data_IF_531411742452
#
_entry.id   IF_531411742452
#
_cell.length_a   1.000
_cell.length_b   1.000
_cell.length_c   1.000
_cell.angle_alpha   90.00
_cell.angle_beta   90.00
_cell.angle_gamma   90.00
#
_symmetry.space_group_name_H-M   'P 1'
#
loop_
_entity.id
_entity.type
_entity.pdbx_description
1 polymer ?
#
# COMPACT_ATOMS: atom_id res chain seq x y z
N UNK A 1 11.12 2.44 -2.61
CA UNK A 1 9.78 2.82 -2.69
C UNK A 1 9.43 3.09 -4.55
N UNK A 2 9.86 3.99 -4.73
CA UNK A 2 9.67 3.81 -6.22
C UNK A 2 9.61 2.56 -6.86
N UNK A 3 10.57 1.60 -7.10
CA UNK A 3 10.60 0.41 -7.31
C UNK A 3 9.60 -0.61 -7.21
N UNK A 4 9.21 -0.77 -5.69
CA UNK A 4 8.30 -1.43 -5.20
C UNK A 4 7.47 -1.25 -5.80
N UNK A 5 6.70 0.41 -5.97
CA UNK A 5 5.68 0.62 -6.39
C UNK A 5 5.56 0.03 -8.03
N UNK A 6 6.40 0.01 -9.13
CA UNK A 6 6.91 -0.24 -9.58
C UNK A 6 6.27 -1.86 -10.26
N UNK A 7 7.30 -2.52 -9.08
CA UNK A 7 6.88 -3.80 -9.49
C UNK A 7 5.74 -4.10 -8.79
N UNK A 8 5.09 -3.54 -7.80
CA UNK A 8 3.83 -3.98 -7.40
C UNK A 8 2.85 -3.55 -8.68
N UNK A 9 3.11 -2.53 -9.51
CA UNK A 9 2.16 -2.05 -11.05
C UNK A 9 2.57 -3.30 -11.78
N UNK A 10 3.26 -3.98 -11.77
CA UNK A 10 3.57 -5.11 -12.53
C UNK A 10 2.92 -6.12 -12.32
N UNK A 11 3.66 -6.80 -11.03
CA UNK A 11 2.91 -8.02 -10.27
C UNK A 11 1.62 -8.20 -10.05
N UNK A 12 0.80 -7.18 -9.89
CA UNK A 12 -0.60 -7.00 -9.76
C UNK A 12 -1.63 -8.13 -11.31
N UNK A 13 -0.86 -8.04 -12.30
CA UNK A 13 -1.07 -8.04 -13.74
C UNK A 13 -0.80 -9.99 -13.45
N UNK A 14 -0.56 -10.77 -12.59
CA UNK A 14 -0.09 -11.97 -12.60
C UNK A 14 -1.04 -12.45 -11.37
N UNK A 15 -2.33 -13.56 -11.87
CA UNK A 15 -2.75 -13.69 -10.67
C UNK A 15 -1.95 -14.96 -10.58
N UNK A 16 -2.31 -15.43 -9.27
CA UNK A 16 -1.86 -16.84 -8.65
C UNK A 16 -2.31 -18.10 -8.91
N UNK A 17 -2.11 -18.80 -9.73
CA UNK A 17 -2.67 -20.02 -10.55
C UNK A 17 -2.41 -21.50 -9.75
N UNK A 18 -1.99 -21.32 -8.42
CA UNK A 18 -2.24 -21.81 -7.35
C UNK A 18 -3.28 -22.12 -6.43
N UNK A 19 -3.80 -23.17 -5.80
CA UNK A 19 -4.44 -23.44 -4.85
C UNK A 19 -6.12 -22.63 -5.35
N UNK A 20 -6.41 -22.16 -7.01
CA UNK A 20 -7.38 -22.10 -6.89
C UNK A 20 -7.66 -20.52 -6.71
N UNK A 21 -6.77 -19.57 -6.15
CA UNK A 21 -6.59 -18.56 -5.74
C UNK A 21 -6.16 -17.19 -6.81
N UNK A 22 -6.69 -17.95 -7.99
CA UNK A 22 -6.77 -17.13 -9.64
C UNK A 22 -7.55 -15.73 -9.61
N UNK A 23 -8.57 -15.79 -9.26
CA UNK A 23 -9.44 -14.97 -9.12
C UNK A 23 -9.44 -14.04 -7.66
N UNK A 24 -8.54 -14.06 -6.80
CA UNK A 24 -8.43 -13.52 -5.36
C UNK A 24 -7.07 -12.59 -5.35
N UNK A 25 -6.03 -13.64 -5.62
CA UNK A 25 -4.92 -12.91 -4.61
C UNK A 25 -3.68 -13.13 -6.72
N UNK A 26 -3.38 -11.78 -6.20
CA UNK A 26 -2.31 -11.54 -7.44
C UNK A 26 -0.82 -11.36 -6.51
N UNK A 27 0.37 -11.54 -7.43
CA UNK A 27 1.88 -11.46 -6.92
C UNK A 27 1.94 -9.81 -6.66
N UNK A 28 1.01 -9.07 -6.97
CA UNK A 28 1.08 -6.99 -6.25
C UNK A 28 0.89 -7.55 -4.81
N UNK A 29 -0.26 -8.59 -4.45
CA UNK A 29 -1.08 -8.19 -2.99
C UNK A 29 0.50 -8.60 -1.94
N UNK A 30 1.50 -9.14 -3.01
CA UNK A 30 2.62 -9.26 -1.26
C UNK A 30 3.63 -8.46 -1.93
N UNK A 31 4.17 -7.83 -2.98
CA UNK A 31 4.98 -6.50 -3.13
C UNK A 31 4.56 -5.39 -2.83
N UNK A 32 3.13 -5.18 -2.68
CA UNK A 32 2.74 -3.98 -2.37
C UNK A 32 2.92 -3.18 -0.71
N UNK A 33 2.54 -4.55 -0.11
CA UNK A 33 2.79 -4.28 1.43
C UNK A 33 4.24 -3.76 1.81
N UNK A 34 5.80 -4.24 1.06
CA UNK A 34 7.03 -3.65 1.00
C UNK A 34 6.74 -2.18 1.21
N UNK A 35 5.63 -1.54 0.41
CA UNK A 35 5.71 -0.03 0.41
C UNK A 35 5.93 0.29 2.00
N UNK A 36 4.14 0.32 2.30
CA UNK A 36 4.58 0.38 3.63
C UNK A 36 5.51 -0.08 4.94
N UNK A 37 6.28 -1.28 4.43
CA UNK A 37 7.60 -1.28 5.21
C UNK A 37 8.29 -0.63 5.62
N UNK A 38 8.75 0.00 4.02
CA UNK A 38 9.70 0.95 3.57
C UNK A 38 9.66 2.10 4.33
N UNK A 39 8.23 2.91 4.50
CA UNK A 39 7.74 3.95 4.71
C UNK A 39 7.72 3.89 6.54
N UNK A 40 7.25 2.57 7.00
CA UNK A 40 7.36 2.37 8.72
C UNK A 40 9.06 2.71 8.90
N UNK A 41 9.88 2.23 8.23
CA UNK A 41 11.48 1.48 8.82
C UNK A 41 11.50 3.27 8.67
N UNK A 42 11.22 4.07 7.17
CA UNK A 42 12.15 5.27 7.20
C UNK A 42 11.28 6.42 8.43
N UNK A 43 10.41 5.94 8.26
CA UNK A 43 9.71 6.84 10.23
C UNK A 43 10.16 6.68 11.01
N UNK A 44 10.61 5.45 11.04
CA UNK A 44 11.54 4.83 12.84
C UNK A 44 12.59 5.72 12.72
N UNK A 45 13.80 5.53 11.87
CA UNK A 45 14.87 5.90 11.58
C UNK A 45 15.35 7.27 11.49
N UNK A 46 14.17 7.94 10.84
CA UNK A 46 14.38 9.37 10.15
C UNK A 46 13.38 10.45 10.34
N UNK A 47 12.25 9.73 11.13
CA UNK A 47 11.45 10.66 11.45
C UNK A 47 10.34 10.86 10.25
N UNK A 48 9.27 11.74 10.33
CA UNK A 48 7.70 11.74 9.55
C UNK A 48 8.02 12.40 8.51
N UNK A 49 9.05 13.50 8.83
CA UNK A 49 9.19 14.39 7.41
C UNK A 49 10.05 14.14 6.16
N UNK A 50 11.07 12.94 6.49
CA UNK A 50 12.01 11.72 5.87
C UNK A 50 10.64 11.02 5.23
N UNK A 51 10.02 10.35 5.81
CA UNK A 51 9.14 9.32 5.60
C UNK A 51 8.13 10.00 4.12
N UNK A 52 7.44 11.00 5.16
CA UNK A 52 6.64 11.87 4.07
C UNK A 52 7.38 12.00 2.52
N UNK A 53 8.65 12.63 2.45
CA UNK A 53 9.25 12.48 1.33
C UNK A 53 9.19 11.73 0.56
N UNK A 54 9.35 10.44 1.04
CA UNK A 54 9.95 9.13 0.43
C UNK A 54 8.89 9.01 0.03
N UNK A 55 7.46 9.21 0.83
CA UNK A 55 6.05 8.93 0.06
C UNK A 55 5.94 9.64 -1.17
N UNK A 56 5.74 10.98 -1.13
CA UNK A 56 5.74 11.83 -2.08
C UNK A 56 6.72 11.41 -3.35
N UNK A 57 8.18 11.68 -3.29
CA UNK A 57 8.89 10.76 -4.33
C UNK A 57 8.50 9.73 -5.04
N UNK A 58 8.61 8.64 -4.04
CA UNK A 58 8.11 7.22 -4.06
C UNK A 58 6.62 7.15 -5.40
N UNK A 59 5.82 7.90 -4.90
CA UNK A 59 4.21 8.44 -5.96
C UNK A 59 5.24 8.42 -7.21
N UNK A 60 5.56 9.88 -7.19
CA UNK A 60 5.52 10.94 -8.04
C UNK A 60 6.03 9.61 -9.47
N UNK A 61 7.60 9.39 -8.74
CA UNK A 61 8.00 7.92 -9.92
C UNK A 61 7.32 7.01 -10.06
N UNK A 62 6.21 6.36 -9.03
CA UNK A 62 5.40 5.32 -9.78
C UNK A 62 4.57 5.60 -10.83
N UNK A 63 4.02 6.70 -10.41
CA UNK A 63 3.34 7.69 -11.73
C UNK A 63 3.84 7.90 -12.90
N UNK A 64 4.94 8.47 -13.31
CA UNK A 64 5.35 8.98 -14.23
C UNK A 64 5.91 7.78 -14.96
N UNK A 65 6.55 6.42 -14.22
CA UNK A 65 6.62 5.19 -15.05
C UNK A 65 5.23 4.49 -15.37
N UNK A 66 4.26 4.39 -14.30
CA UNK A 66 3.23 3.81 -15.18
C UNK A 66 2.59 4.39 -16.35
N UNK A 67 2.83 6.14 -16.11
CA UNK A 67 1.99 7.02 -17.58
C UNK A 67 3.50 6.44 -18.98
N UNK A 68 4.61 6.33 -18.43
CA UNK A 68 5.77 6.00 -19.61
C UNK A 68 5.01 4.67 -20.34
N UNK A 69 4.76 3.62 -19.58
CA UNK A 69 4.68 1.90 -19.78
C UNK A 69 3.12 1.59 -19.74
N UNK A 70 2.30 2.34 -19.42
CA UNK A 70 0.91 1.58 -19.05
C UNK A 70 -0.01 2.69 -20.61
N UNK A 71 0.16 1.94 -21.73
CA UNK A 71 -0.68 2.92 -22.74
C UNK A 71 -2.11 2.66 -23.21
N UNK A 72 -2.97 2.18 -22.30
CA UNK A 72 -4.11 1.69 -22.18
C UNK A 72 -5.09 2.65 -21.28
N UNK A 73 -5.24 3.66 -21.50
CA UNK A 73 -6.55 4.60 -20.73
C UNK A 73 -7.54 4.72 -21.87
N UNK A 74 -7.84 3.78 -22.52
CA UNK A 74 -8.75 4.07 -23.33
C UNK A 74 -10.20 3.97 -22.69
N UNK A 75 -10.26 3.04 -21.59
CA UNK A 75 -11.51 3.01 -21.25
C UNK A 75 -11.87 3.61 -19.83
N UNK A 76 -12.93 4.78 -19.72
CA UNK A 76 -13.36 5.43 -18.22
C UNK A 76 -13.21 4.39 -16.96
N UNK A 77 -13.30 3.15 -16.94
CA UNK A 77 -13.22 2.68 -15.62
C UNK A 77 -11.71 2.44 -15.41
N UNK A 78 -10.54 1.72 -16.51
CA UNK A 78 -9.45 2.23 -16.46
C UNK A 78 -8.88 3.69 -15.72
N UNK A 79 -9.31 4.56 -16.53
CA UNK A 79 -9.16 5.91 -15.36
C UNK A 79 -9.34 6.41 -14.26
N UNK A 80 -10.63 5.44 -13.60
CA UNK A 80 -11.22 5.68 -12.16
C UNK A 80 -10.67 4.65 -11.16
N UNK A 81 -10.49 4.12 -12.16
CA UNK A 81 -9.34 2.69 -11.40
C UNK A 81 -7.65 3.34 -10.62
N UNK A 82 -7.06 3.56 -11.72
CA UNK A 82 -6.01 5.31 -11.54
C UNK A 82 -6.19 6.05 -10.80
N UNK A 83 -7.26 7.01 -10.97
CA UNK A 83 -7.54 7.88 -9.65
C UNK A 83 -7.90 7.19 -8.53
N UNK A 84 -8.44 6.27 -8.35
CA UNK A 84 -9.02 5.88 -7.29
C UNK A 84 -7.55 4.76 -6.47
N UNK A 85 -6.81 4.75 -6.79
CA UNK A 85 -5.72 3.95 -6.23
C UNK A 85 -4.49 4.99 -6.01
N UNK A 86 -4.13 6.10 -6.81
CA UNK A 86 -3.67 7.27 -6.96
C UNK A 86 -4.00 7.99 -5.61
N UNK A 87 -5.64 8.78 -5.39
CA UNK A 87 -5.97 9.36 -4.09
C UNK A 87 -6.15 8.13 -3.03
N UNK A 88 -6.20 7.32 -2.94
CA UNK A 88 -5.76 6.12 -1.95
C UNK A 88 -4.72 6.04 -1.54
N UNK A 89 -3.81 5.57 -2.33
CA UNK A 89 -2.43 5.48 -1.61
C UNK A 89 -1.96 6.85 -0.95
N UNK A 90 -2.04 8.10 -1.34
CA UNK A 90 -1.22 9.04 -0.77
C UNK A 90 -1.94 9.19 0.55
N UNK A 91 -2.84 9.64 0.68
CA UNK A 91 -3.95 9.75 1.44
C UNK A 91 -3.48 8.65 2.95
N UNK A 92 -3.43 7.36 2.49
CA UNK A 92 -3.58 5.93 3.10
C UNK A 92 -1.70 6.14 3.63
N UNK A 93 -1.29 6.35 3.03
CA UNK A 93 0.11 6.80 3.08
C UNK A 93 0.75 7.67 4.29
N UNK A 94 0.26 9.18 3.49
CA UNK A 94 0.70 10.10 4.49
C UNK A 94 -0.12 9.94 5.90
N UNK A 95 -1.62 9.67 6.25
CA UNK A 95 -2.20 9.09 7.49
C UNK A 95 -1.22 8.19 8.31
N UNK A 96 -0.97 6.46 7.19
CA UNK A 96 0.16 5.61 8.40
C UNK A 96 1.32 6.39 8.86
N UNK A 97 2.17 7.01 7.77
CA UNK A 97 2.79 8.32 8.27
C UNK A 97 3.32 8.71 9.63
N UNK A 98 1.63 9.38 9.68
CA UNK A 98 1.45 10.34 11.01
C UNK A 98 0.77 9.72 11.98
N UNK A 99 0.22 8.40 12.35
CA UNK A 99 -0.29 7.75 13.54
C UNK A 99 0.94 6.77 13.74
N UNK A 100 1.81 6.38 12.81
CA UNK A 100 3.35 5.59 13.33
C UNK A 100 3.98 6.69 13.99
N UNK A 101 4.68 8.30 13.69
CA UNK A 101 5.20 8.75 14.15
C UNK A 101 4.53 9.11 15.70
N UNK A 102 3.28 9.72 15.83
CA UNK A 102 2.35 9.80 16.93
C UNK A 102 3.01 8.43 17.96
N UNK A 103 2.60 7.67 17.51
CA UNK A 103 2.97 5.99 18.22
C UNK A 103 4.50 5.64 18.67
N UNK A 104 5.21 6.08 17.12
CA UNK A 104 6.69 5.40 17.45
C UNK A 104 7.31 5.08 18.86
N UNK A 105 6.91 5.91 19.71
CA UNK A 105 7.32 5.91 21.48
C UNK A 105 7.03 4.56 22.06
N UNK A 106 6.01 3.81 21.68
CA UNK A 106 5.80 2.66 22.21
C UNK A 106 6.59 1.64 21.64
N UNK A 107 5.67 0.45 22.27
CA UNK A 107 6.65 -0.96 21.91
C UNK A 107 6.65 -0.74 20.52
N UNK A 108 7.61 -1.56 19.88
CA UNK A 108 8.04 -1.67 18.78
C UNK A 108 6.95 -2.02 17.50
N UNK A 109 6.19 -3.29 17.60
CA UNK A 109 5.25 -3.55 16.98
C UNK A 109 3.88 -2.95 16.51
N UNK A 110 3.35 -1.61 18.05
CA UNK A 110 2.34 -1.09 18.11
C UNK A 110 2.25 0.32 17.01
N UNK A 111 3.28 0.76 16.76
CA UNK A 111 3.52 1.83 15.58
C UNK A 111 2.78 1.29 14.20
N UNK A 112 4.05 0.02 13.69
CA UNK A 112 3.66 -0.28 12.56
C UNK A 112 2.77 -1.09 12.59
N UNK A 113 1.95 -1.73 13.23
CA UNK A 113 0.41 -2.12 13.01
C UNK A 113 -0.91 -1.06 12.99
N UNK A 114 -0.48 -0.61 13.96
CA UNK A 114 -1.79 0.25 14.46
C UNK A 114 -1.96 1.41 13.13
N UNK A 115 -0.29 2.07 12.90
CA UNK A 115 -0.84 2.42 11.21
C UNK A 115 -1.14 1.87 9.77
N UNK A 116 -0.40 0.96 9.76
CA UNK A 116 -0.77 0.06 8.49
C UNK A 116 -2.27 -0.68 8.82
N UNK A 117 -2.68 -0.92 9.72
CA UNK A 117 -4.40 -1.32 9.77
C UNK A 117 -5.20 0.25 9.77
N UNK A 118 -4.96 1.32 10.33
CA UNK A 118 -5.43 2.25 9.57
C UNK A 118 -5.57 2.40 8.02
N UNK A 119 -4.18 3.17 7.78
CA UNK A 119 -3.78 2.83 6.76
C UNK A 119 -4.42 2.11 5.43
N UNK A 120 -4.19 0.67 5.59
CA UNK A 120 -5.09 -0.19 4.55
C UNK A 120 -6.53 0.01 4.79
N UNK A 121 -7.25 0.78 5.90
CA UNK A 121 -8.61 0.61 5.95
C UNK A 121 -9.01 1.67 4.79
N UNK A 122 -8.02 2.73 5.48
CA UNK A 122 -8.81 3.75 4.22
C UNK A 122 -7.95 3.69 2.63
N UNK A 123 -7.18 3.15 2.20
CA UNK A 123 -6.60 2.93 1.51
C UNK A 123 -8.48 1.90 0.46
N UNK A 124 -8.57 0.84 0.85
CA UNK A 124 -9.28 0.14 0.52
C UNK A 124 -10.93 0.81 0.16
N UNK A 125 -11.37 1.55 1.37
CA UNK A 125 -12.30 2.01 1.29
C UNK A 125 -12.67 3.15 0.39
N UNK A 126 -11.71 4.14 0.35
CA UNK A 126 -10.97 5.23 -1.12
C UNK A 126 -11.12 4.60 -2.44
N UNK A 127 -9.95 3.48 -2.39
CA UNK A 127 -10.12 3.06 -4.30
C UNK A 127 -10.75 2.49 -4.37
N UNK A 128 -11.89 1.61 -3.74
CA UNK A 128 -13.45 0.82 -3.86
C UNK A 128 -14.30 1.77 -4.43
N UNK A 129 -14.32 2.93 -3.27
CA UNK A 129 -15.43 3.63 -3.56
C UNK A 129 -15.18 4.62 -4.82
N UNK A 130 -14.39 5.01 -5.01
CA UNK A 130 -13.77 6.30 -6.10
C UNK A 130 -13.70 5.31 -7.10
N UNK A 131 -13.54 4.00 -7.68
CA UNK A 131 -13.15 3.05 -8.58
C UNK A 131 -14.04 2.78 -9.22
N UNK A 132 -15.23 1.99 -7.96
CA UNK A 132 -16.27 0.92 -8.22
C UNK A 132 -17.45 1.57 -7.81
N UNK A 133 -17.38 3.03 -7.52
CA UNK A 133 -18.87 3.77 -7.14
C UNK A 133 -19.95 3.55 -8.53
N UNK A 134 -21.22 3.42 -8.50
CA UNK A 134 -22.12 3.25 -9.34
C UNK A 134 -21.88 2.67 -10.51
N UNK A 135 -20.74 1.35 -10.33
CA UNK A 135 -21.02 0.81 -11.60
C UNK A 135 -21.70 -0.61 -11.76
N UNK A 136 -22.35 -0.97 -10.59
CA UNK A 136 -22.98 -2.38 -10.31
C UNK A 136 -22.45 -3.13 -9.92
N UNK A 137 -21.01 -3.11 -9.46
CA UNK A 137 -19.88 -3.82 -8.68
C UNK A 137 -20.08 -4.14 -7.81
N UNK A 138 -20.65 -4.87 -7.08
CA UNK A 138 -20.47 -5.03 -5.08
C UNK A 138 -18.97 -4.51 -4.58
N UNK A 139 -18.47 -3.20 -4.46
CA UNK A 139 -17.26 -2.95 -4.02
C UNK A 139 -17.57 -2.91 -2.10
N UNK A 140 -18.15 -3.04 -2.11
CA UNK A 140 -18.44 -2.98 -0.05
C UNK A 140 -18.17 -4.55 0.09
N UNK A 141 -18.28 -5.51 -0.81
CA UNK A 141 -18.04 -7.05 -0.41
C UNK A 141 -16.76 -6.95 -0.73
N UNK A 142 -16.19 -6.67 -1.70
CA UNK A 142 -14.98 -6.66 -2.42
C UNK A 142 -13.74 -6.12 -1.90
N UNK A 143 -14.08 -4.71 -0.80
CA UNK A 143 -13.25 -3.84 -0.53
C UNK A 143 -13.25 -5.03 1.12
N UNK A 144 -14.11 -5.46 1.64
CA UNK A 144 -13.94 -6.14 2.86
C UNK A 144 -13.09 -7.20 3.06
N UNK A 145 -13.15 -7.95 1.32
CA UNK A 145 -12.42 -9.01 0.85
C UNK A 145 -10.58 -8.82 0.79
N UNK A 146 -10.40 -7.74 0.30
CA UNK A 146 -9.18 -7.07 0.01
C UNK A 146 -8.61 -6.71 1.29
N UNK A 147 -9.49 -5.94 2.08
CA UNK A 147 -9.27 -5.73 3.66
C UNK A 147 -8.52 -6.97 4.78
N UNK A 148 -9.41 -7.88 4.49
CA UNK A 148 -8.72 -9.17 4.83
C UNK A 148 -7.65 -9.66 5.04
N UNK A 149 -7.39 -9.62 3.71
CA UNK A 149 -5.89 -9.72 2.92
C UNK A 149 -5.14 -9.46 3.46
N UNK A 150 -4.96 -7.42 3.60
CA UNK A 150 -4.57 -6.61 4.40
C UNK A 150 -3.67 -6.89 5.61
N UNK A 151 -4.90 -6.74 6.30
CA UNK A 151 -4.75 -6.94 7.70
C UNK A 151 -3.83 -7.97 7.99
N UNK A 152 -4.07 -9.38 7.41
CA UNK A 152 -3.26 -10.67 7.34
C UNK A 152 -1.84 -10.24 6.84
N UNK A 153 -1.51 -9.30 5.53
CA UNK A 153 0.12 -9.54 5.13
C UNK A 153 0.83 -8.44 6.04
N UNK A 154 0.02 -7.42 6.90
CA UNK A 154 0.36 -6.49 7.98
C UNK A 154 1.25 -7.42 9.16
N UNK A 155 0.15 -8.18 9.18
CA UNK A 155 0.77 -8.94 10.39
C UNK A 155 1.62 -9.67 10.34
N UNK A 156 1.97 -10.37 8.66
CA UNK A 156 2.92 -10.99 8.76
C UNK A 156 4.34 -9.71 8.30
N UNK A 157 3.68 -9.09 8.24
CA UNK A 157 5.19 -7.88 7.73
C UNK A 157 5.74 -7.67 9.20
N UNK A 158 5.20 -7.55 10.44
CA UNK A 158 5.82 -7.14 11.46
C UNK A 158 7.21 -8.42 11.77
N UNK A 159 7.15 -9.06 11.23
CA UNK A 159 8.48 -10.02 11.11
C UNK A 159 9.40 -9.52 10.38
N UNK A 160 9.53 -8.88 9.25
CA UNK A 160 10.53 -8.26 8.45
C UNK A 160 10.88 -7.00 9.08
N UNK A 161 9.87 -6.06 9.92
CA UNK A 161 10.37 -5.33 10.03
C UNK A 161 11.01 -5.16 11.48
N UNK A 162 10.90 -6.18 12.31
CA UNK A 162 11.29 -6.51 13.83
C UNK A 162 12.93 -6.60 13.79
N UNK A 163 13.24 -7.33 12.39
CA UNK A 163 14.36 -8.34 11.71
C UNK A 163 15.67 -6.76 11.42
N UNK A 164 14.85 -6.02 10.82
CA UNK A 164 15.17 -4.79 9.79
C UNK A 164 15.81 -3.62 11.20
N UNK A 165 14.60 -3.44 12.33
CA UNK A 165 15.11 -2.77 13.07
C UNK A 165 16.17 -2.75 13.53
N UNK A 166 16.63 -4.18 14.31
CA UNK A 166 18.28 -4.68 14.69
C UNK A 166 19.09 -4.21 13.88
N UNK A 167 19.32 -3.97 12.68
CA UNK A 167 19.84 -3.38 11.60
C UNK A 167 20.06 -2.21 11.28
N UNK A 168 19.22 -1.52 11.35
CA UNK A 168 19.53 0.28 11.43
C UNK A 168 19.50 0.99 12.50
N UNK A 169 20.73 1.58 13.07
CA UNK A 169 21.03 1.86 13.92
C UNK A 169 19.62 3.49 14.29
N UNK A 170 18.77 3.05 15.29
CA UNK A 170 17.83 4.36 15.84
C UNK A 170 18.82 5.79 15.74
N UNK A 171 18.47 6.92 14.59
CA UNK A 171 19.13 8.08 15.22
C UNK A 171 18.25 8.85 16.23
#
# INVERSE_FOLDING_TARGET
MGLVVLASNYLVQFPIKYYGLEEILTYGAFSYPIAFLITDLANRSFGKLVARKIVYIGFTIGILFTLIFSTNFTDLISIRIAIGSGTAFIIAQLLDVQIFDQLRQKKWFIAPLTSSLIGSTVDTFLFFSISFYGTGIPWVTLSLGDLAVKIFVALVMLIPFRLLLGTLKAA
#
